data_IF_431200815949
#
_entry.id   IF_431200815949
#
_cell.length_a   1.000
_cell.length_b   1.000
_cell.length_c   1.000
_cell.angle_alpha   90.00
_cell.angle_beta   90.00
_cell.angle_gamma   90.00
#
_symmetry.space_group_name_H-M   'P 1'
#
loop_
_entity.id
_entity.type
_entity.pdbx_description
1 polymer ?
#
# COMPACT_ATOMS: atom_id res chain seq x y z
N UNK A 1 -2.19 9.21 1.63
CA UNK A 1 -1.62 9.26 0.09
C UNK A 1 -3.29 10.09 -0.49
N UNK A 2 -3.27 10.92 -0.92
CA UNK A 2 -4.28 11.64 -1.58
C UNK A 2 -5.24 10.73 -2.82
N UNK A 3 -5.94 10.05 -2.96
CA UNK A 3 -6.93 9.05 -3.73
C UNK A 3 -8.21 9.70 -3.97
N UNK A 4 -8.45 11.25 -3.45
CA UNK A 4 -9.83 11.42 -3.74
C UNK A 4 -10.39 11.13 -5.22
N UNK A 5 -11.94 11.10 -4.78
CA UNK A 5 -12.35 10.47 -6.39
C UNK A 5 -12.86 9.35 -6.30
N UNK A 6 -11.53 8.28 -5.30
CA UNK A 6 -11.89 7.47 -5.96
C UNK A 6 -12.91 5.95 -4.80
N UNK A 7 -13.56 4.84 -5.20
CA UNK A 7 -14.07 4.67 -4.00
C UNK A 7 -13.57 3.39 -3.81
N UNK A 8 -13.64 2.77 -2.60
CA UNK A 8 -13.13 1.35 -2.22
C UNK A 8 -13.00 0.43 -2.98
N UNK A 9 -13.79 0.00 -4.02
CA UNK A 9 -13.82 -0.63 -4.93
C UNK A 9 -13.02 -0.26 -5.75
N UNK A 10 -12.68 0.96 -6.41
CA UNK A 10 -11.62 1.77 -6.96
C UNK A 10 -10.37 1.22 -7.15
N UNK A 11 -9.94 0.79 -5.84
CA UNK A 11 -8.50 0.62 -5.50
C UNK A 11 -8.42 -0.59 -5.24
N UNK A 12 -6.98 -1.08 -5.21
CA UNK A 12 -6.23 -2.32 -4.89
C UNK A 12 -5.00 -2.11 -4.50
N UNK A 13 -4.78 -2.84 -3.64
CA UNK A 13 -3.42 -2.94 -2.51
C UNK A 13 -3.29 -4.45 -2.40
N UNK A 14 -1.68 -3.98 -2.93
CA UNK A 14 -0.89 -5.67 -3.16
C UNK A 14 0.28 -5.67 -2.45
N UNK A 15 0.63 -6.52 -1.75
CA UNK A 15 2.09 -6.69 -1.53
C UNK A 15 2.87 -7.89 -2.22
N UNK A 16 3.69 -7.67 -3.10
CA UNK A 16 4.31 -9.08 -3.38
C UNK A 16 6.12 -9.06 -2.84
N UNK A 17 6.58 -9.71 -2.57
CA UNK A 17 7.97 -9.79 -1.80
C UNK A 17 7.90 -8.23 -0.43
N UNK A 18 8.81 -7.49 -1.27
CA UNK A 18 8.92 -6.33 -0.26
C UNK A 18 8.39 -5.20 -1.11
N UNK A 19 7.40 -5.06 -2.13
CA UNK A 19 6.98 -4.11 -2.80
C UNK A 19 5.48 -4.17 -2.92
N UNK A 20 5.28 -2.89 -2.23
CA UNK A 20 3.47 -2.52 -1.57
C UNK A 20 3.14 -1.49 -3.14
N UNK A 21 2.18 -1.88 -3.77
CA UNK A 21 1.80 -1.75 -4.95
C UNK A 21 0.08 -1.68 -4.91
N UNK A 22 0.41 0.00 -5.20
CA UNK A 22 -1.77 0.39 -4.79
C UNK A 22 -1.90 1.33 -5.98
N UNK A 23 -2.96 0.44 -6.94
CA UNK A 23 -3.38 0.71 -8.10
C UNK A 23 -5.07 1.40 -7.87
N UNK A 24 -5.51 2.69 -8.23
CA UNK A 24 -6.84 2.97 -8.72
C UNK A 24 -7.36 2.70 -10.06
N UNK A 25 -8.10 2.42 -9.82
CA UNK A 25 -8.89 2.45 -11.92
C UNK A 25 -10.48 2.60 -11.18
N UNK A 26 -10.50 3.74 -11.91
CA UNK A 26 -12.03 4.47 -12.56
C UNK A 26 -12.22 3.66 -13.65
N UNK A 27 -13.53 2.62 -12.99
CA UNK A 27 -14.41 2.87 -15.06
C UNK A 27 -14.98 3.69 -15.33
N UNK A 28 -14.27 4.16 -16.57
CA UNK A 28 -14.79 4.79 -18.07
C UNK A 28 -15.77 5.44 -17.92
N UNK A 29 -16.88 6.33 -18.40
CA UNK A 29 -17.89 6.55 -18.54
C UNK A 29 -18.43 5.74 -19.99
N UNK A 30 -17.45 5.58 -20.77
CA UNK A 30 -17.54 4.88 -21.97
C UNK A 30 -18.34 3.09 -21.80
N UNK A 31 -18.14 2.44 -20.42
CA UNK A 31 -18.11 1.50 -20.42
C UNK A 31 -19.36 1.32 -19.22
N UNK A 32 -20.30 2.06 -18.76
CA UNK A 32 -21.74 2.05 -18.31
C UNK A 32 -22.78 2.58 -19.44
N UNK A 33 -23.05 1.10 -19.98
CA UNK A 33 -24.23 1.70 -21.62
C UNK A 33 -25.20 2.75 -20.41
N UNK A 34 -25.79 2.56 -19.36
CA UNK A 34 -26.82 3.67 -18.65
C UNK A 34 -26.23 5.04 -17.95
N UNK A 35 -25.07 5.06 -18.25
CA UNK A 35 -24.88 6.90 -17.91
C UNK A 35 -25.12 7.82 -19.41
N UNK A 36 -26.01 8.33 -19.35
CA UNK A 36 -25.93 9.64 -20.39
C UNK A 36 -24.54 10.22 -20.33
N UNK A 37 -24.04 10.69 -21.16
CA UNK A 37 -22.86 11.39 -21.34
C UNK A 37 -23.31 12.03 -20.66
N UNK A 38 -22.19 12.12 -19.37
CA UNK A 38 -22.40 13.67 -18.47
C UNK A 38 -21.04 14.54 -19.33
N UNK A 39 -21.89 15.36 -19.52
CA UNK A 39 -22.02 17.32 -19.89
C UNK A 39 -21.22 17.79 -19.01
N UNK A 40 -19.78 17.72 -19.03
CA UNK A 40 -19.12 18.77 -18.32
C UNK A 40 -19.30 20.24 -18.76
N UNK A 41 -19.38 20.69 -18.01
CA UNK A 41 -19.08 22.23 -18.48
C UNK A 41 -17.63 22.78 -18.48
N UNK A 42 -17.45 22.20 -17.13
CA UNK A 42 -15.44 22.32 -17.13
C UNK A 42 -15.26 20.97 -16.04
N UNK A 43 -14.24 20.42 -16.36
CA UNK A 43 -13.26 19.56 -15.49
C UNK A 43 -12.18 20.08 -15.10
N UNK A 44 -11.86 20.72 -13.99
CA UNK A 44 -10.58 20.90 -13.72
C UNK A 44 -9.20 19.48 -13.25
N UNK A 45 -10.15 18.63 -12.86
CA UNK A 45 -9.24 17.83 -11.92
C UNK A 45 -9.75 16.59 -13.03
N UNK A 46 -9.03 15.80 -13.67
CA UNK A 46 -9.45 14.49 -14.10
C UNK A 46 -8.72 13.18 -13.00
N UNK A 47 -9.96 12.51 -12.95
CA UNK A 47 -9.47 10.91 -12.32
C UNK A 47 -9.33 10.23 -13.17
N UNK A 48 -8.08 9.79 -13.02
CA UNK A 48 -7.23 8.98 -14.09
C UNK A 48 -6.58 7.84 -13.20
N UNK A 49 -6.54 6.50 -14.51
CA UNK A 49 -6.05 5.58 -13.64
C UNK A 49 -4.71 5.86 -12.99
N UNK A 50 -4.32 5.18 -11.94
CA UNK A 50 -2.84 5.04 -11.31
C UNK A 50 -2.53 4.47 -10.58
N UNK A 51 -0.81 4.13 -10.47
CA UNK A 51 -0.26 3.01 -10.21
C UNK A 51 0.56 3.65 -9.52
N UNK A 52 0.85 3.16 -8.25
CA UNK A 52 2.33 3.89 -7.34
C UNK A 52 2.65 2.37 -6.08
N UNK A 53 4.32 2.37 -6.90
CA UNK A 53 4.38 1.40 -6.45
C UNK A 53 5.31 1.58 -5.04
N UNK A 54 5.66 0.99 -3.77
CA UNK A 54 7.00 1.37 -2.65
C UNK A 54 7.74 0.14 -2.43
N UNK A 55 9.11 0.52 -2.61
CA UNK A 55 10.08 -0.70 -1.90
C UNK A 55 10.15 -0.82 -0.51
N UNK A 56 9.20 -1.37 0.13
CA UNK A 56 9.20 -2.11 1.65
C UNK A 56 11.24 -2.23 2.02
N UNK A 57 11.00 -1.86 3.17
CA UNK A 57 12.33 -2.19 3.82
C UNK A 57 12.04 -3.39 4.58
N UNK A 58 13.71 -3.93 4.65
CA UNK A 58 13.54 -5.64 5.51
C UNK A 58 12.80 -5.61 6.55
N UNK A 59 12.24 -6.51 6.77
CA UNK A 59 11.04 -6.47 7.93
C UNK A 59 10.41 -6.32 8.07
N UNK A 60 9.95 -5.34 7.40
CA UNK A 60 8.41 -4.29 7.13
C UNK A 60 7.20 -5.23 6.89
N UNK A 61 6.51 -5.09 7.76
CA UNK A 61 4.60 -5.72 7.32
C UNK A 61 3.60 -4.51 6.85
N UNK A 62 2.55 -4.84 6.10
CA UNK A 62 1.31 -3.86 6.08
C UNK A 62 0.57 -4.60 7.23
N UNK A 63 -0.10 -3.44 8.08
CA UNK A 63 -0.65 -3.80 9.00
C UNK A 63 -2.18 -3.82 8.65
N UNK A 64 -2.51 -2.33 8.41
CA UNK A 64 -4.03 -2.05 7.64
C UNK A 64 -3.71 -1.03 6.58
N UNK A 65 -4.84 -1.31 5.90
CA UNK A 65 -5.32 -0.25 4.92
C UNK A 65 -6.57 0.72 4.99
N UNK A 66 -6.53 1.92 5.67
CA UNK A 66 -7.69 2.80 5.55
C UNK A 66 -7.89 3.85 4.88
N UNK A 67 -9.06 4.50 4.34
CA UNK A 67 -9.29 5.25 3.74
C UNK A 67 -10.58 6.16 4.26
N UNK A 68 -10.56 7.61 4.10
CA UNK A 68 -11.42 8.24 4.40
C UNK A 68 -10.92 9.55 4.00
N UNK A 69 -12.08 10.42 4.28
CA UNK A 69 -12.18 11.86 3.46
C UNK A 69 -10.95 12.16 2.28
N UNK A 70 -10.98 10.79 1.23
CA UNK A 70 -10.09 10.91 -0.05
C UNK A 70 -8.59 10.57 0.26
N UNK A 71 -8.56 10.63 1.56
CA UNK A 71 -6.86 10.02 1.85
C UNK A 71 -6.73 8.31 2.09
N UNK A 72 -6.00 7.03 1.40
CA UNK A 72 -5.57 6.39 1.76
C UNK A 72 -4.52 6.46 3.12
N UNK A 73 -4.52 6.22 4.28
CA UNK A 73 -3.63 5.99 5.43
C UNK A 73 -3.25 4.33 4.87
N UNK A 74 -2.33 4.00 5.40
CA UNK A 74 -1.26 2.79 5.23
C UNK A 74 -0.71 2.07 6.83
N UNK A 75 -0.89 1.62 7.53
CA UNK A 75 -0.25 1.16 8.85
C UNK A 75 0.92 0.23 8.43
N UNK A 76 1.83 0.48 9.04
CA UNK A 76 3.57 -0.66 8.84
C UNK A 76 3.86 -0.79 10.26
N UNK A 77 4.09 -1.54 10.38
CA UNK A 77 5.13 -2.02 11.11
C UNK A 77 6.65 -2.73 10.80
N UNK A 78 8.01 -2.61 11.90
CA UNK A 78 8.85 -3.21 11.72
C UNK A 78 9.09 -4.71 12.39
N UNK A 79 9.11 -5.78 12.15
CA UNK A 79 9.62 -6.55 12.95
C UNK A 79 10.59 -7.72 12.72
N UNK A 80 11.70 -7.21 13.86
CA UNK A 80 13.07 -7.20 13.46
C UNK A 80 12.66 -9.17 14.47
N UNK A 81 13.14 -10.35 13.71
CA UNK A 81 13.19 -11.36 14.07
C UNK A 81 13.97 -11.42 15.62
N UNK A 82 13.71 -12.16 16.30
CA UNK A 82 14.38 -12.37 18.06
C UNK A 82 15.96 -12.87 17.69
N UNK A 83 15.70 -13.62 16.45
CA UNK A 83 17.03 -14.24 16.51
C UNK A 83 18.03 -12.91 15.70
N UNK A 84 17.94 -12.28 15.37
CA UNK A 84 18.84 -11.12 14.90
C UNK A 84 18.91 -9.69 16.03
N UNK A 85 18.05 -10.09 17.15
CA UNK A 85 18.80 -9.50 18.07
C UNK A 85 20.03 -9.62 18.59
N UNK A 86 20.81 -8.68 18.98
CA UNK A 86 22.20 -9.28 18.99
C UNK A 86 22.27 -9.58 20.79
N UNK A 87 23.18 -11.16 20.53
CA UNK A 87 23.50 -11.38 21.41
C UNK A 87 24.46 -11.17 22.43
N UNK A 88 24.62 -10.93 23.50
CA UNK A 88 25.85 -10.81 24.54
C UNK A 88 26.65 -12.27 24.88
N UNK A 89 27.71 -11.99 24.55
CA UNK A 89 28.63 -13.03 24.54
C UNK A 89 29.74 -13.46 25.47
N UNK A 90 29.82 -14.17 26.83
CA UNK A 90 30.35 -14.04 27.27
C UNK A 90 32.37 -14.27 27.39
N UNK A 91 32.91 -13.37 27.38
CA UNK A 91 34.35 -13.88 27.28
C UNK A 91 34.90 -14.85 28.07
N UNK A 92 35.31 -15.88 27.66
CA UNK A 92 35.49 -17.08 28.31
C UNK A 92 34.85 -18.25 28.13
N UNK A 93 33.47 -18.14 27.57
CA UNK A 93 32.81 -19.47 27.56
C UNK A 93 33.56 -20.26 26.37
N UNK A 94 34.37 -21.49 26.68
CA UNK A 94 34.60 -22.48 26.12
C UNK A 94 33.05 -22.73 25.20
N UNK A 95 33.04 -22.83 24.03
CA UNK A 95 32.18 -23.01 22.84
C UNK A 95 31.08 -24.31 23.47
N UNK A 96 29.89 -24.38 23.66
CA UNK A 96 28.88 -25.01 24.02
C UNK A 96 28.62 -25.67 22.06
N UNK A 97 29.19 -26.86 21.59
CA UNK A 97 28.66 -27.65 20.66
C UNK A 97 27.35 -28.04 21.30
N UNK A 98 26.08 -28.67 20.23
CA UNK A 98 25.95 -28.76 18.97
C UNK A 98 24.53 -28.29 18.82
#
# INVERSE_FOLDING_TARGET
MAIAGFSKDDVSIQVEENTLTITGTKKTEAENKDSKERKFLHKGISERNFERKFQLGDHVKVLAADMENGLLHIDMERVIPEAKKPRQIEIGSRLLES
#
